data_IF_195545626366
#
_entry.id   IF_195545626366
#
_cell.length_a   1.000
_cell.length_b   1.000
_cell.length_c   1.000
_cell.angle_alpha   90.00
_cell.angle_beta   90.00
_cell.angle_gamma   90.00
#
_symmetry.space_group_name_H-M   'P 1'
#
loop_
_entity.id
_entity.type
_entity.pdbx_description
1 polymer ?
#
# COMPACT_ATOMS: atom_id res chain seq x y z
N UNK A 1 -8.37 0.89 0.41
CA UNK A 1 -6.94 0.20 0.50
C UNK A 1 -6.11 0.43 -0.66
N UNK A 2 -5.13 0.71 -0.10
CA UNK A 2 -3.83 0.61 -0.86
C UNK A 2 -2.88 0.30 -0.52
N UNK A 3 -1.20 -0.57 -0.23
CA UNK A 3 0.07 -0.36 0.19
C UNK A 3 1.13 -0.39 -0.72
N UNK A 4 1.87 0.36 -0.67
CA UNK A 4 2.58 1.09 -1.52
C UNK A 4 4.38 1.32 -1.09
N UNK A 5 5.24 0.65 -1.89
CA UNK A 5 6.27 0.84 -1.32
C UNK A 5 6.98 2.08 -2.05
N UNK A 6 7.56 3.63 -1.12
CA UNK A 6 8.71 4.23 -1.74
C UNK A 6 9.57 4.31 -2.80
N UNK A 7 9.92 2.61 -2.44
CA UNK A 7 11.05 2.68 -3.45
C UNK A 7 10.97 1.30 -4.78
N UNK A 8 9.48 1.16 -5.33
CA UNK A 8 8.54 0.65 -6.19
C UNK A 8 9.13 1.52 -7.26
N UNK A 9 9.36 0.84 -8.42
CA UNK A 9 9.14 1.27 -9.92
C UNK A 9 8.32 1.08 -10.83
N UNK A 10 7.19 0.09 -10.38
CA UNK A 10 6.08 -0.39 -10.57
C UNK A 10 5.20 -0.56 -9.66
N UNK A 11 4.11 0.48 -9.05
CA UNK A 11 4.03 1.46 -9.45
C UNK A 11 5.13 2.41 -8.35
N UNK A 12 5.96 3.76 -9.60
CA UNK A 12 6.12 4.68 -8.65
C UNK A 12 5.61 5.43 -7.78
N UNK A 13 6.17 6.25 -6.77
CA UNK A 13 5.44 7.29 -6.14
C UNK A 13 4.68 8.30 -6.13
N UNK A 14 5.08 8.81 -7.89
CA UNK A 14 4.65 10.18 -8.35
C UNK A 14 3.01 9.54 -9.32
N UNK A 15 3.17 7.73 -9.63
CA UNK A 15 1.99 7.29 -10.20
C UNK A 15 0.57 6.85 -9.01
N UNK A 16 1.40 6.43 -8.15
CA UNK A 16 0.56 6.26 -6.83
C UNK A 16 -0.36 7.71 -6.40
N UNK A 17 0.58 9.28 -6.57
CA UNK A 17 0.03 9.94 -6.34
C UNK A 17 -1.46 10.28 -7.54
N UNK A 18 -1.10 9.99 -8.71
CA UNK A 18 -2.03 10.01 -10.07
C UNK A 18 -3.09 9.34 -9.52
N UNK A 19 -3.05 8.23 -9.05
CA UNK A 19 -4.06 7.37 -8.50
C UNK A 19 -5.07 7.72 -7.34
N UNK A 20 -4.23 8.62 -5.93
CA UNK A 20 -4.80 9.38 -5.37
C UNK A 20 -5.65 10.70 -5.44
N UNK A 21 -5.31 11.23 -6.76
CA UNK A 21 -5.77 12.55 -7.35
C UNK A 21 -7.21 12.16 -7.62
N UNK A 22 -7.08 11.01 -8.72
CA UNK A 22 -8.19 10.39 -9.07
C UNK A 22 -9.34 9.50 -8.27
N UNK A 23 -8.59 8.87 -7.44
CA UNK A 23 -9.93 8.76 -6.21
C UNK A 23 -10.81 10.10 -5.74
N UNK A 24 -9.85 11.13 -4.98
CA UNK A 24 -10.69 12.24 -4.35
C UNK A 24 -11.24 13.15 -5.63
N UNK A 25 -10.66 13.21 -6.74
CA UNK A 25 -11.80 13.74 -7.77
C UNK A 25 -12.61 12.80 -8.08
N UNK A 26 -12.88 11.79 -7.60
CA UNK A 26 -14.30 10.89 -7.87
C UNK A 26 -14.66 10.58 -6.49
N UNK A 27 -14.51 11.51 -5.74
CA UNK A 27 -15.01 11.52 -4.78
C UNK A 27 -15.39 9.60 -3.72
N UNK A 28 -14.21 9.53 -4.09
CA UNK A 28 -14.06 7.76 -3.24
C UNK A 28 -13.40 8.27 -2.52
N UNK A 29 -14.03 7.37 -1.39
CA UNK A 29 -13.12 6.89 0.28
C UNK A 29 -12.07 5.77 -0.08
N UNK A 30 -10.90 6.47 0.16
CA UNK A 30 -9.78 5.44 0.11
C UNK A 30 -8.94 5.74 1.25
N UNK A 31 -8.12 4.41 1.45
CA UNK A 31 -7.49 4.48 2.64
C UNK A 31 -5.43 3.88 1.89
N UNK A 32 -4.76 4.84 1.67
CA UNK A 32 -3.38 4.62 1.01
C UNK A 32 -1.83 4.68 2.48
N UNK A 33 -1.51 3.80 2.09
CA UNK A 33 -0.47 3.58 3.12
C UNK A 33 1.06 3.27 2.23
N UNK A 34 2.09 4.22 3.09
CA UNK A 34 3.22 4.51 1.84
C UNK A 34 4.53 3.72 2.95
N UNK A 35 5.76 2.97 1.93
CA UNK A 35 6.53 2.97 3.11
C UNK A 35 7.63 3.36 2.42
N UNK A 36 8.75 3.90 3.19
CA UNK A 36 10.44 4.25 2.78
C UNK A 36 10.50 2.66 3.32
N UNK A 37 11.74 2.44 2.20
CA UNK A 37 12.90 1.35 2.14
C UNK A 37 12.12 -0.35 1.35
N UNK A 38 10.84 0.13 0.95
CA UNK A 38 9.90 -0.72 0.67
C UNK A 38 9.66 -0.81 -1.02
N UNK A 39 9.99 -1.56 -2.05
CA UNK A 39 10.02 -1.85 -3.19
C UNK A 39 8.69 -3.07 -3.50
N UNK A 40 8.96 -3.43 -4.96
CA UNK A 40 7.98 -3.84 -5.41
C UNK A 40 8.04 -5.61 -5.08
N UNK A 41 6.78 -5.96 -4.67
CA UNK A 41 6.92 -7.60 -3.92
C UNK A 41 7.53 -7.42 -2.72
N UNK A 42 7.37 -6.05 -1.53
CA UNK A 42 7.49 -5.87 -0.06
C UNK A 42 7.21 -7.26 0.54
N UNK A 43 5.83 -7.66 0.54
CA UNK A 43 5.37 -8.62 1.13
C UNK A 43 5.36 -10.17 0.90
N UNK A 44 6.49 -10.45 -0.37
CA UNK A 44 6.90 -11.74 -0.52
C UNK A 44 7.98 -12.04 -0.35
N UNK A 45 7.18 -12.90 1.42
CA UNK A 45 8.33 -13.49 1.75
C UNK A 45 9.34 -14.81 2.01
N UNK A 46 9.24 -15.18 0.68
CA UNK A 46 9.82 -15.87 0.58
C UNK A 46 11.27 -15.54 -0.56
N UNK A 47 10.90 -14.40 -1.06
CA UNK A 47 12.03 -13.50 -2.36
C UNK A 47 13.05 -12.37 -1.42
N UNK A 48 13.85 -12.09 -1.75
CA UNK A 48 14.99 -11.12 -1.51
C UNK A 48 14.32 -9.73 -0.92
N UNK A 49 13.24 -9.36 -1.70
CA UNK A 49 12.32 -8.06 -1.45
C UNK A 49 11.60 -7.73 -0.41
N UNK A 50 11.44 -9.05 0.35
CA UNK A 50 10.48 -9.20 1.71
C UNK A 50 11.28 -7.49 2.48
N UNK A 51 10.52 -6.91 3.25
CA UNK A 51 10.60 -6.06 4.21
C UNK A 51 9.41 -6.42 5.52
N UNK A 52 9.86 -7.30 6.21
CA UNK A 52 8.93 -7.44 7.34
C UNK A 52 8.47 -6.57 8.09
N UNK A 53 9.02 -5.59 8.53
CA UNK A 53 8.26 -4.84 9.21
C UNK A 53 6.88 -4.00 8.39
N UNK A 54 7.16 -3.37 7.27
CA UNK A 54 6.60 -3.13 6.14
C UNK A 54 5.16 -4.09 5.79
N UNK A 55 5.54 -5.30 5.65
CA UNK A 55 4.58 -6.55 5.07
C UNK A 55 3.67 -6.93 6.61
N UNK A 56 4.34 -6.96 8.32
CA UNK A 56 3.51 -7.26 9.44
C UNK A 56 2.28 -5.74 9.60
N UNK A 57 3.12 -4.69 9.39
CA UNK A 57 1.94 -3.35 9.49
C UNK A 57 1.26 -3.20 8.15
N UNK A 58 1.73 -3.65 7.39
CA UNK A 58 0.48 -3.51 6.46
C UNK A 58 -0.41 -4.74 6.29
N UNK A 59 -0.36 -5.79 6.87
CA UNK A 59 -1.20 -6.89 7.53
C UNK A 59 -2.22 -6.47 8.47
N UNK A 60 -1.41 -5.48 9.78
CA UNK A 60 -2.79 -4.86 10.08
C UNK A 60 -3.62 -4.56 10.26
N UNK A 61 -2.74 -3.06 8.98
CA UNK A 61 -3.89 -2.59 8.15
C UNK A 61 -4.96 -2.98 7.43
N UNK A 62 -4.55 -4.48 6.76
CA UNK A 62 -5.74 -4.74 5.61
C UNK A 62 -6.51 -5.29 6.73
N UNK A 63 -6.36 -6.03 8.08
CA UNK A 63 -7.58 -6.25 8.51
C UNK A 63 -8.56 -5.26 9.75
N UNK A 64 -7.73 -3.69 9.45
CA UNK A 64 -8.59 -2.65 10.39
C UNK A 64 -9.21 -2.43 8.92
N UNK A 65 -8.93 -2.15 7.72
CA UNK A 65 -9.85 -2.21 6.70
C UNK A 65 -11.27 -3.46 6.21
N UNK A 66 -10.75 -4.17 6.63
CA UNK A 66 -11.64 -5.48 6.24
C UNK A 66 -12.93 -5.11 7.51
N UNK A 67 -12.21 -4.92 8.73
CA UNK A 67 -13.44 -4.90 9.55
C UNK A 67 -14.55 -3.68 9.76
N UNK A 68 -14.06 -2.46 9.24
CA UNK A 68 -14.52 -1.34 8.89
C UNK A 68 -15.20 -1.45 7.63
N UNK A 69 -15.39 -2.30 6.57
CA UNK A 69 -16.03 -1.92 5.51
C UNK A 69 -16.76 -3.83 5.32
N UNK A 70 -16.56 -4.57 6.25
CA UNK A 70 -16.91 -5.88 5.96
C UNK A 70 -18.54 -6.44 7.05
N UNK A 71 -18.23 -6.00 7.90
CA UNK A 71 -18.67 -6.43 9.53
C UNK A 71 -19.91 -4.90 9.57
#
# INVERSE_FOLDING_TARGET
MGLFGNDDQAPTPEQVNQHEEKLKAAGKNYDFHRYDGAGHGFFYYHTPNYRQEQAVDGWSKIFTFLEANLN
#
